data_IF_859587914828
#
_entry.id   IF_859587914828
#
_cell.length_a   1.000
_cell.length_b   1.000
_cell.length_c   1.000
_cell.angle_alpha   90.00
_cell.angle_beta   90.00
_cell.angle_gamma   90.00
#
_symmetry.space_group_name_H-M   'P 1'
#
loop_
_entity.id
_entity.type
_entity.pdbx_description
1 polymer ?
#
# COMPACT_ATOMS: atom_id res chain seq x y z
N UNK A 1 -15.03 -41.17 -18.95
CA UNK A 1 -15.70 -39.81 -18.46
C UNK A 1 -17.51 -39.98 -18.00
N UNK A 2 -17.67 -38.82 -17.55
CA UNK A 2 -17.81 -38.23 -16.46
C UNK A 2 -18.63 -38.56 -15.64
N UNK A 3 -19.27 -37.77 -14.15
CA UNK A 3 -18.80 -36.84 -13.50
C UNK A 3 -18.52 -36.91 -11.70
N UNK A 4 -18.17 -35.91 -11.36
CA UNK A 4 -18.61 -35.55 -10.45
C UNK A 4 -19.46 -34.47 -10.35
N UNK A 5 -20.63 -34.24 -9.63
CA UNK A 5 -21.63 -33.63 -9.28
C UNK A 5 -21.46 -33.15 -7.79
N UNK A 6 -21.47 -32.43 -7.19
CA UNK A 6 -22.58 -31.31 -6.26
C UNK A 6 -22.64 -32.27 -5.15
N UNK A 7 -21.95 -31.13 -3.74
CA UNK A 7 -22.79 -31.23 -2.95
C UNK A 7 -24.27 -30.94 -2.84
N UNK A 8 -25.20 -31.79 -2.55
CA UNK A 8 -26.19 -31.54 -2.14
C UNK A 8 -26.64 -31.12 -0.69
N UNK A 9 -26.83 -29.90 0.17
CA UNK A 9 -27.77 -29.67 1.55
C UNK A 9 -28.69 -29.71 1.17
N UNK A 10 -29.35 -31.10 1.81
CA UNK A 10 -31.10 -31.02 2.52
C UNK A 10 -30.68 -32.19 3.13
N UNK A 11 -31.22 -32.26 4.33
CA UNK A 11 -32.94 -32.47 4.79
C UNK A 11 -32.64 -31.65 6.27
N UNK A 12 -33.65 -31.10 6.79
CA UNK A 12 -34.49 -30.39 7.58
C UNK A 12 -34.74 -31.83 8.19
N UNK A 13 -34.31 -32.06 9.83
CA UNK A 13 -35.39 -33.14 10.88
C UNK A 13 -35.36 -32.57 11.74
N UNK A 14 -36.43 -32.01 12.45
CA UNK A 14 -36.41 -31.20 13.74
C UNK A 14 -38.19 -31.15 14.19
N UNK A 15 -38.82 -32.87 14.09
CA UNK A 15 -39.95 -32.58 14.19
C UNK A 15 -40.13 -32.14 15.63
N UNK A 16 -41.07 -31.02 15.67
CA UNK A 16 -41.58 -30.19 16.99
C UNK A 16 -41.95 -30.56 18.06
N UNK A 17 -42.53 -29.98 18.94
CA UNK A 17 -43.92 -29.96 19.36
C UNK A 17 -44.71 -28.22 19.30
N UNK A 18 -45.54 -28.05 19.78
CA UNK A 18 -46.49 -27.33 19.06
C UNK A 18 -46.39 -26.37 20.44
N UNK A 19 -45.16 -25.23 20.30
CA UNK A 19 -46.35 -24.22 21.46
C UNK A 19 -47.04 -22.80 20.87
N UNK A 20 -47.93 -22.79 21.00
CA UNK A 20 -48.42 -21.47 20.73
C UNK A 20 -47.56 -20.21 21.73
N UNK A 21 -47.05 -19.44 20.59
CA UNK A 21 -46.58 -18.47 21.38
C UNK A 21 -45.80 -17.06 20.38
N UNK A 22 -45.49 -16.10 20.59
CA UNK A 22 -46.86 -15.51 19.67
C UNK A 22 -45.69 -14.29 18.54
N UNK A 23 -46.38 -14.27 17.90
CA UNK A 23 -46.47 -13.12 16.60
C UNK A 23 -45.36 -11.96 16.74
N UNK A 24 -44.62 -11.92 18.40
CA UNK A 24 -43.82 -10.49 18.88
C UNK A 24 -42.38 -10.69 18.72
N UNK A 25 -42.12 -11.82 18.19
CA UNK A 25 -40.38 -11.84 18.06
C UNK A 25 -39.65 -11.58 16.98
N UNK A 26 -40.40 -11.63 16.16
CA UNK A 26 -39.84 -11.14 14.51
C UNK A 26 -40.09 -9.66 14.44
N UNK A 27 -41.02 -8.59 15.25
CA UNK A 27 -40.52 -7.07 15.68
C UNK A 27 -39.42 -7.24 16.43
N UNK A 28 -38.94 -7.79 17.62
CA UNK A 28 -37.86 -7.67 18.36
C UNK A 28 -36.46 -8.09 17.67
N UNK A 29 -36.49 -8.75 16.64
CA UNK A 29 -35.21 -9.15 15.93
C UNK A 29 -35.22 -8.26 14.75
N UNK A 30 -36.49 -6.94 14.09
CA UNK A 30 -35.96 -6.26 13.60
C UNK A 30 -35.85 -5.24 14.30
N UNK A 31 -36.09 -4.66 15.12
CA UNK A 31 -35.68 -3.39 16.12
C UNK A 31 -34.07 -3.65 16.24
N UNK A 32 -33.97 -4.85 17.00
CA UNK A 32 -32.06 -5.46 17.04
C UNK A 32 -31.37 -5.01 15.61
N UNK A 33 -32.07 -5.30 14.63
CA UNK A 33 -31.56 -5.00 13.27
C UNK A 33 -31.19 -3.73 12.90
N UNK A 34 -32.08 -2.90 13.36
CA UNK A 34 -32.01 -1.25 13.08
C UNK A 34 -31.16 -0.57 13.85
N UNK A 35 -31.03 -1.20 15.18
CA UNK A 35 -30.22 -0.67 16.20
C UNK A 35 -28.59 -0.84 15.47
N UNK A 36 -28.12 -2.12 15.09
CA UNK A 36 -27.05 -2.69 14.68
C UNK A 36 -26.88 -1.86 13.64
N UNK A 37 -27.71 -1.75 12.38
CA UNK A 37 -27.19 -0.55 11.47
C UNK A 37 -26.89 0.57 11.82
N UNK A 38 -27.67 1.37 12.82
CA UNK A 38 -27.36 2.84 13.22
C UNK A 38 -26.06 2.85 14.30
N UNK A 39 -25.95 1.67 14.76
CA UNK A 39 -24.35 1.76 15.36
C UNK A 39 -23.69 1.28 14.10
N UNK A 40 -23.73 0.25 13.66
CA UNK A 40 -22.21 0.45 12.41
C UNK A 40 -22.66 1.49 11.53
N UNK A 41 -23.54 2.51 11.09
CA UNK A 41 -23.68 3.40 10.42
C UNK A 41 -23.08 5.08 11.39
N UNK A 42 -23.13 4.90 12.42
CA UNK A 42 -22.65 5.86 13.15
C UNK A 42 -20.92 5.71 13.76
N UNK A 43 -20.67 4.40 13.61
CA UNK A 43 -18.83 3.83 14.25
C UNK A 43 -18.16 3.14 12.76
N UNK A 44 -18.71 2.83 12.12
CA UNK A 44 -18.04 2.15 10.90
C UNK A 44 -17.83 3.44 9.66
N UNK A 45 -16.98 3.96 10.53
CA UNK A 45 -16.60 4.85 8.87
C UNK A 45 -16.06 3.86 7.84
N UNK A 46 -16.47 4.37 6.61
CA UNK A 46 -15.86 3.98 5.17
C UNK A 46 -14.47 3.57 5.56
N UNK A 47 -13.72 2.51 4.89
CA UNK A 47 -12.37 2.82 5.30
C UNK A 47 -11.78 2.37 3.53
N UNK A 48 -13.11 2.75 2.65
CA UNK A 48 -13.06 2.41 1.33
C UNK A 48 -11.86 3.11 0.75
N UNK A 49 -10.85 2.50 -0.31
CA UNK A 49 -9.68 3.31 -1.06
C UNK A 49 -10.35 4.23 -1.56
N UNK A 50 -10.97 4.88 -1.58
CA UNK A 50 -11.51 6.01 -2.13
C UNK A 50 -11.83 7.68 -1.12
N UNK A 51 -12.20 6.60 0.34
CA UNK A 51 -11.95 7.41 1.64
C UNK A 51 -10.55 8.38 2.36
N UNK A 52 -9.75 7.57 1.60
CA UNK A 52 -8.55 8.15 1.71
C UNK A 52 -8.08 9.34 1.43
N UNK A 53 -7.94 10.33 2.18
CA UNK A 53 -7.74 11.89 1.38
C UNK A 53 -6.28 11.65 0.79
N UNK A 54 -6.29 11.81 -0.19
CA UNK A 54 -5.03 12.15 -0.99
C UNK A 54 -4.29 12.65 -0.62
N UNK A 55 -2.61 12.48 -0.02
CA UNK A 55 -1.75 12.81 0.05
C UNK A 55 -1.26 14.44 -1.02
N UNK A 56 -1.01 15.07 -0.79
CA UNK A 56 -0.48 16.64 -1.25
C UNK A 56 0.86 15.93 -2.06
N UNK A 57 0.56 15.92 -3.69
CA UNK A 57 1.51 15.43 -4.14
C UNK A 57 3.00 16.34 -4.30
N UNK A 58 3.15 17.11 -3.33
CA UNK A 58 4.18 17.75 -3.14
C UNK A 58 4.74 17.69 -1.86
N UNK A 59 4.08 16.80 -0.85
CA UNK A 59 4.40 16.28 0.56
C UNK A 59 5.35 14.76 -0.05
N UNK A 60 6.68 15.19 -0.26
CA UNK A 60 7.46 14.18 -0.10
C UNK A 60 7.69 13.15 0.89
N UNK A 61 6.97 13.15 2.05
CA UNK A 61 7.16 12.46 3.36
C UNK A 61 6.05 11.35 3.56
N UNK A 62 5.19 11.79 3.05
CA UNK A 62 3.73 10.91 2.69
C UNK A 62 4.41 9.64 1.53
N UNK A 63 5.24 9.91 0.55
CA UNK A 63 5.68 8.43 -0.21
C UNK A 63 6.49 7.60 0.49
N UNK A 64 6.02 6.63 -0.20
CA UNK A 64 7.14 5.34 0.39
C UNK A 64 8.65 5.30 0.29
N UNK A 65 9.37 5.54 0.74
CA UNK A 65 10.87 5.31 0.76
C UNK A 65 11.04 4.82 -0.22
N UNK A 66 10.73 3.62 -0.50
CA UNK A 66 11.43 3.17 -2.21
C UNK A 66 11.29 3.77 -3.16
N UNK A 67 10.05 4.68 -3.27
CA UNK A 67 9.86 5.83 -4.26
C UNK A 67 10.77 6.45 -4.60
N UNK A 68 10.93 7.20 -3.10
CA UNK A 68 12.01 8.24 -2.96
C UNK A 68 13.39 7.47 -3.39
N UNK A 69 13.85 6.54 -3.13
CA UNK A 69 14.82 6.08 -3.58
C UNK A 69 15.34 5.49 -5.21
N UNK A 70 13.87 4.78 -5.75
CA UNK A 70 13.90 4.59 -7.22
C UNK A 70 14.35 6.06 -7.70
N UNK A 71 13.75 7.49 -7.54
CA UNK A 71 13.59 8.72 -7.70
C UNK A 71 15.21 9.25 -7.68
N UNK A 72 16.01 8.56 -6.60
CA UNK A 72 17.30 9.35 -6.32
C UNK A 72 18.23 8.30 -7.23
N UNK A 73 17.77 7.31 -7.60
CA UNK A 73 18.87 6.26 -8.24
C UNK A 73 18.67 6.40 -9.54
N UNK A 74 17.65 7.03 -10.35
CA UNK A 74 17.14 7.29 -11.77
C UNK A 74 17.42 8.49 -12.50
N UNK A 75 17.69 9.68 -11.73
CA UNK A 75 16.99 11.27 -11.93
C UNK A 75 17.94 12.02 -11.11
N UNK A 76 18.53 11.60 -9.98
CA UNK A 76 19.74 12.54 -9.64
C UNK A 76 21.38 11.55 -9.34
N UNK A 77 21.18 10.51 -10.03
CA UNK A 77 22.23 9.38 -10.47
C UNK A 77 23.53 9.96 -9.57
N UNK A 78 23.73 10.34 -8.55
CA UNK A 78 25.01 11.12 -7.83
C UNK A 78 25.23 9.92 -6.83
N UNK A 79 26.29 9.42 -7.04
CA UNK A 79 26.68 7.79 -6.08
C UNK A 79 27.26 8.76 -4.34
N UNK A 80 27.09 10.02 -4.38
CA UNK A 80 27.24 10.59 -2.81
C UNK A 80 25.56 10.60 -2.59
N UNK A 81 24.51 10.31 -2.84
CA UNK A 81 23.33 9.91 -1.75
C UNK A 81 23.47 9.19 -0.84
N UNK A 82 23.56 8.96 -0.02
CA UNK A 82 23.62 7.93 1.21
C UNK A 82 21.87 7.18 0.94
N UNK A 83 21.77 5.89 1.42
CA UNK A 83 20.98 5.50 1.18
C UNK A 83 20.25 5.39 2.70
N UNK A 84 19.06 5.46 2.52
CA UNK A 84 17.50 5.87 3.85
C UNK A 84 17.92 4.73 4.91
N UNK A 85 18.03 4.46 6.09
CA UNK A 85 17.73 3.69 7.31
C UNK A 85 16.51 3.02 6.88
N UNK A 86 16.21 1.76 6.52
CA UNK A 86 15.02 1.28 6.45
C UNK A 86 14.84 0.21 8.08
N UNK A 87 13.52 -0.53 8.21
CA UNK A 87 13.86 -1.15 9.56
C UNK A 87 14.91 -2.62 9.58
N UNK A 88 15.04 -3.36 8.28
CA UNK A 88 16.11 -4.25 8.29
C UNK A 88 17.28 -3.79 8.27
N UNK A 89 17.57 -2.33 7.78
CA UNK A 89 18.60 -1.70 8.33
C UNK A 89 19.12 -1.42 9.79
N UNK A 90 18.42 -1.33 10.36
CA UNK A 90 18.40 -0.96 12.04
C UNK A 90 18.77 -2.43 12.54
N UNK A 91 18.39 -3.64 12.18
CA UNK A 91 18.39 -5.21 12.15
C UNK A 91 20.10 -4.88 11.95
N UNK A 92 20.62 -4.92 11.20
CA UNK A 92 22.02 -4.19 10.78
C UNK A 92 23.31 -4.14 11.36
N UNK A 93 22.37 -3.37 12.80
CA UNK A 93 22.97 -2.60 13.59
C UNK A 93 23.15 -3.45 14.72
N UNK A 94 23.22 -4.66 14.57
CA UNK A 94 23.11 -5.83 15.75
C UNK A 94 24.74 -5.97 15.68
N UNK A 95 24.90 -6.79 16.71
CA UNK A 95 26.15 -7.53 16.66
C UNK A 95 26.76 -8.55 15.16
N UNK A 96 25.33 -9.38 15.03
CA UNK A 96 25.56 -10.25 13.93
C UNK A 96 25.27 -9.60 12.70
N UNK A 97 24.77 -8.00 12.60
CA UNK A 97 24.70 -7.49 11.23
C UNK A 97 26.35 -6.99 11.28
N UNK A 98 26.98 -6.59 11.79
CA UNK A 98 28.13 -5.84 11.95
C UNK A 98 29.47 -6.46 10.67
N UNK A 99 29.29 -7.99 11.00
CA UNK A 99 30.32 -8.93 10.15
C UNK A 99 29.62 -8.73 8.79
N UNK A 100 28.43 -8.33 8.27
CA UNK A 100 28.00 -8.05 6.94
C UNK A 100 28.53 -7.26 5.89
N UNK A 101 28.70 -8.04 4.71
CA UNK A 101 28.97 -6.86 3.82
C UNK A 101 28.29 -5.67 3.51
N UNK A 102 27.35 -5.97 3.87
CA UNK A 102 25.92 -4.73 4.03
C UNK A 102 26.33 -3.49 4.82
N UNK A 103 26.65 -4.25 5.96
CA UNK A 103 27.12 -3.21 6.93
C UNK A 103 28.21 -1.94 7.16
N UNK A 104 29.09 -3.00 6.42
CA UNK A 104 30.77 -2.66 5.93
C UNK A 104 30.42 -1.68 5.02
N UNK A 105 29.93 -1.78 3.77
CA UNK A 105 29.35 -1.10 2.39
C UNK A 105 28.96 0.51 3.12
N UNK A 106 27.93 0.50 4.23
CA UNK A 106 27.35 1.77 4.64
C UNK A 106 28.02 1.94 6.08
N UNK A 107 29.13 1.63 6.80
CA UNK A 107 29.92 2.62 7.46
C UNK A 107 31.07 3.01 6.82
N UNK A 108 31.47 2.69 5.72
CA UNK A 108 32.25 3.18 4.73
C UNK A 108 32.59 4.86 4.81
N UNK A 109 33.48 5.68 5.13
CA UNK A 109 33.65 7.33 4.56
C UNK A 109 32.44 7.30 3.42
N UNK A 110 31.66 8.29 4.04
CA UNK A 110 30.84 9.18 2.55
C UNK A 110 30.10 8.08 2.32
N UNK A 111 29.03 7.30 3.20
CA UNK A 111 28.02 6.15 2.97
C UNK A 111 27.21 6.17 3.79
N UNK A 112 27.04 6.68 5.25
CA UNK A 112 26.37 7.04 6.14
C UNK A 112 24.69 6.82 6.11
N UNK A 113 24.10 6.23 6.19
CA UNK A 113 23.08 6.35 5.88
C UNK A 113 21.77 7.80 6.55
N UNK A 114 21.16 7.94 5.99
CA UNK A 114 20.10 9.03 5.99
C UNK A 114 19.00 8.61 6.46
N UNK A 115 17.89 9.73 7.21
CA UNK A 115 16.42 9.80 7.32
C UNK A 115 15.95 9.67 6.12
N UNK A 116 14.53 9.22 6.60
CA UNK A 116 13.85 9.27 5.44
C UNK A 116 13.21 10.73 5.02
N UNK A 117 13.42 11.76 6.14
CA UNK A 117 12.93 13.00 6.03
C UNK A 117 14.17 14.33 5.32
N UNK A 118 15.42 13.53 5.89
CA UNK A 118 16.34 14.35 4.70
C UNK A 118 16.10 13.32 3.74
N UNK A 119 16.14 12.03 3.13
CA UNK A 119 15.59 11.93 1.50
C UNK A 119 15.06 12.52 1.30
N UNK A 120 13.86 12.60 1.57
CA UNK A 120 12.40 13.52 1.03
C UNK A 120 12.97 14.92 0.75
N UNK A 121 12.99 15.61 1.49
CA UNK A 121 14.14 17.37 1.55
C UNK A 121 14.79 17.12 0.39
N UNK A 122 15.94 15.98 0.23
CA UNK A 122 17.04 16.30 -1.14
C UNK A 122 16.04 15.81 -2.58
N UNK A 123 15.23 14.77 -2.52
CA UNK A 123 14.42 14.58 -3.60
C UNK A 123 13.79 15.94 -3.94
N UNK A 124 12.94 16.28 -2.91
CA UNK A 124 12.05 17.64 -3.01
C UNK A 124 12.70 18.39 -3.77
N UNK A 125 13.83 19.36 -3.22
CA UNK A 125 14.76 19.87 -3.50
C UNK A 125 15.26 19.85 -4.88
N UNK A 126 16.02 18.70 -5.33
CA UNK A 126 15.99 17.85 -7.02
C UNK A 126 14.70 18.22 -7.52
N UNK A 127 13.74 17.88 -7.34
CA UNK A 127 12.55 18.35 -7.88
C UNK A 127 11.92 19.59 -8.78
N UNK A 128 12.10 20.31 -7.92
CA UNK A 128 11.67 21.70 -7.66
C UNK A 128 12.78 22.39 -8.62
N UNK A 129 14.03 22.25 -7.93
CA UNK A 129 14.93 23.10 -8.83
C UNK A 129 15.84 22.82 -9.76
N UNK A 130 15.46 21.45 -10.56
CA UNK A 130 16.46 21.13 -11.27
C UNK A 130 16.12 19.95 -12.44
N UNK A 131 14.47 19.34 -12.12
CA UNK A 131 13.56 18.86 -13.27
C UNK A 131 13.32 20.13 -13.96
N UNK A 132 13.68 20.47 -15.27
CA UNK A 132 13.20 21.24 -16.67
C UNK A 132 11.85 20.33 -17.16
N UNK A 133 10.66 20.93 -16.53
CA UNK A 133 9.73 20.34 -17.34
C UNK A 133 8.85 21.00 -18.07
N UNK A 134 8.40 20.49 -19.61
CA UNK A 134 7.60 21.14 -20.45
C UNK A 134 6.34 20.28 -20.66
N UNK A 135 5.13 20.95 -20.38
CA UNK A 135 4.26 20.72 -20.30
C UNK A 135 3.39 19.84 -21.67
N UNK A 136 3.64 20.64 -23.00
CA UNK A 136 3.36 19.67 -23.89
C UNK A 136 3.70 18.06 -23.73
N UNK A 137 5.10 17.96 -23.66
CA UNK A 137 5.87 16.75 -23.56
C UNK A 137 5.73 16.05 -22.44
N UNK A 138 5.39 16.28 -21.14
CA UNK A 138 4.83 15.71 -20.04
C UNK A 138 4.24 14.99 -20.15
N UNK A 139 2.65 15.86 -20.74
CA UNK A 139 1.47 15.17 -21.08
C UNK A 139 1.29 14.58 -21.88
N UNK A 140 2.11 14.70 -22.85
CA UNK A 140 2.02 13.24 -24.29
C UNK A 140 2.60 12.03 -23.90
N UNK A 141 3.61 12.00 -23.57
CA UNK A 141 4.55 11.28 -22.74
C UNK A 141 3.51 9.89 -21.56
N UNK A 142 2.84 10.75 -20.92
CA UNK A 142 1.79 10.57 -20.00
C UNK A 142 0.95 9.80 -20.54
N UNK A 143 0.22 10.34 -21.33
CA UNK A 143 -0.67 9.64 -21.91
C UNK A 143 -0.18 8.78 -22.82
N UNK A 144 1.09 8.52 -23.88
CA UNK A 144 1.18 7.64 -24.27
C UNK A 144 1.40 5.96 -23.67
N UNK A 145 1.91 6.68 -22.67
CA UNK A 145 2.72 5.37 -21.26
C UNK A 145 1.45 4.62 -20.77
N UNK A 146 0.66 5.64 -20.46
CA UNK A 146 -0.29 4.77 -19.83
C UNK A 146 -1.52 4.12 -20.85
N UNK A 147 -1.54 4.89 -21.72
CA UNK A 147 -2.44 3.89 -23.16
C UNK A 147 -2.10 2.74 -23.72
N UNK A 148 -0.74 2.67 -23.18
CA UNK A 148 0.43 1.46 -24.09
C UNK A 148 1.11 0.31 -23.14
N UNK A 149 0.85 0.87 -21.31
CA UNK A 149 1.09 -0.02 -20.41
C UNK A 149 1.32 -1.33 -20.31
N UNK A 150 0.21 -1.30 -21.07
CA UNK A 150 -0.18 -2.98 -21.35
C UNK A 150 0.48 -4.02 -22.52
N UNK A 151 0.85 -2.90 -23.29
CA UNK A 151 1.90 -3.21 -24.52
C UNK A 151 3.09 -3.42 -24.39
N UNK A 152 3.56 -3.12 -23.88
CA UNK A 152 5.28 -3.10 -23.56
C UNK A 152 5.56 -4.61 -23.53
N UNK A 153 6.03 -5.42 -23.65
CA UNK A 153 6.24 -6.67 -23.90
C UNK A 153 7.58 -6.22 -22.63
N UNK A 154 7.20 -6.47 -21.64
CA UNK A 154 7.82 -6.97 -20.32
C UNK A 154 9.05 -8.56 -20.27
N UNK A 155 10.03 -8.72 -20.41
CA UNK A 155 11.25 -9.19 -20.34
C UNK A 155 11.57 -9.69 -19.10
N UNK A 156 10.57 -10.01 -18.33
CA UNK A 156 11.03 -10.05 -16.37
C UNK A 156 12.38 -11.33 -16.54
N UNK A 157 13.51 -11.07 -16.85
CA UNK A 157 14.83 -11.79 -16.12
C UNK A 157 14.97 -11.65 -14.66
N UNK A 158 14.96 -12.84 -13.94
CA UNK A 158 15.29 -13.11 -12.75
C UNK A 158 16.27 -12.43 -12.05
#
# INVERSE_FOLDING_TARGET
>A
MPPRRDASASESESRRPHSSAPKQTKSRSHITQQVQKEFVAKYVNSNGPNDRILPDPLDFNEYPTSNLRNYARKLIKNEQIPDCKTVFGSMLESKIGEESFSYKKNHAPNTYRISKPQLASIVHQHFVSHLPVKESDTITNFIYKVKNQDKSFKLNIT
#
